data_IF_427526896130
#
_entry.id   IF_427526896130
#
_cell.length_a   1.000
_cell.length_b   1.000
_cell.length_c   1.000
_cell.angle_alpha   90.00
_cell.angle_beta   90.00
_cell.angle_gamma   90.00
#
_symmetry.space_group_name_H-M   'P 1'
#
loop_
_entity.id
_entity.type
_entity.pdbx_description
1 polymer ?
#
# COMPACT_ATOMS: atom_id res chain seq x y z
N UNK A 1 -14.52 1.81 3.31
CA UNK A 1 -14.25 1.17 4.58
C UNK A 1 -13.56 1.89 5.59
N UNK A 2 -13.57 2.24 6.96
CA UNK A 2 -12.95 3.10 7.90
C UNK A 2 -12.35 2.50 8.65
N UNK A 3 -10.79 2.47 8.41
CA UNK A 3 -9.50 1.55 9.15
C UNK A 3 -9.79 1.37 10.32
N UNK A 4 -10.28 2.37 11.18
CA UNK A 4 -10.39 2.44 12.72
C UNK A 4 -11.49 2.10 13.17
N UNK A 5 -12.60 1.85 12.49
CA UNK A 5 -13.71 1.14 12.64
C UNK A 5 -13.06 -0.59 12.22
N UNK A 6 -12.21 -0.84 11.86
CA UNK A 6 -12.32 -2.22 11.50
C UNK A 6 -10.89 -2.83 12.45
N UNK A 7 -10.42 -2.03 13.13
CA UNK A 7 -9.37 -2.23 13.83
C UNK A 7 -10.16 -2.36 15.30
N UNK A 8 -11.01 -1.49 15.61
CA UNK A 8 -12.35 -1.50 16.75
C UNK A 8 -13.11 -3.14 16.37
N UNK A 9 -13.41 -3.62 15.22
CA UNK A 9 -14.10 -5.20 15.26
C UNK A 9 -13.03 -5.89 15.77
N UNK A 10 -12.18 -5.95 15.35
CA UNK A 10 -11.43 -7.08 15.37
C UNK A 10 -10.52 -6.81 17.17
N UNK A 11 -10.55 -6.30 17.57
CA UNK A 11 -10.37 -6.14 19.37
C UNK A 11 -11.34 -6.37 19.83
N UNK A 12 -12.69 -5.86 19.47
CA UNK A 12 -14.10 -6.78 20.02
C UNK A 12 -13.81 -8.34 19.62
N UNK A 13 -13.41 -8.41 18.77
CA UNK A 13 -13.63 -10.20 18.45
C UNK A 13 -12.47 -10.64 19.49
N UNK A 14 -11.10 -10.12 19.34
CA UNK A 14 -10.13 -10.93 20.03
C UNK A 14 -10.56 -11.20 21.38
N UNK A 15 -11.49 -9.51 22.28
CA UNK A 15 -11.79 -9.93 23.41
C UNK A 15 -12.46 -10.98 23.83
N UNK A 16 -13.89 -11.29 22.61
CA UNK A 16 -15.04 -12.23 23.28
C UNK A 16 -14.21 -13.38 22.86
N UNK A 17 -13.45 -13.86 22.12
CA UNK A 17 -12.94 -15.33 21.54
C UNK A 17 -12.11 -15.55 23.50
N UNK A 18 -11.39 -14.57 23.16
CA UNK A 18 -10.20 -15.25 24.46
C UNK A 18 -11.14 -15.02 25.85
N UNK A 19 -12.63 -14.12 26.38
CA UNK A 19 -12.87 -14.40 27.74
C UNK A 19 -13.94 -15.87 27.15
N UNK A 20 -14.47 -16.08 26.17
CA UNK A 20 -15.25 -17.25 25.68
C UNK A 20 -14.43 -18.59 25.87
N UNK A 21 -13.21 -18.63 25.43
CA UNK A 21 -12.34 -19.69 25.30
C UNK A 21 -11.55 -19.93 27.21
N UNK A 22 -11.43 -18.66 27.58
CA UNK A 22 -11.08 -18.80 29.17
C UNK A 22 -11.91 -18.96 30.70
N UNK A 23 -13.42 -19.19 29.75
CA UNK A 23 -14.26 -19.25 30.29
C UNK A 23 -14.92 -18.13 31.34
N UNK A 24 -14.45 -17.28 31.12
CA UNK A 24 -14.50 -16.27 32.20
C UNK A 24 -15.23 -15.15 31.87
N UNK A 25 -15.93 -14.51 32.97
CA UNK A 25 -17.45 -13.64 32.96
C UNK A 25 -16.30 -12.53 33.18
N UNK A 26 -17.00 -11.09 32.93
CA UNK A 26 -16.93 -9.82 32.84
C UNK A 26 -16.18 -9.00 34.04
N UNK A 27 -16.59 -9.76 35.09
CA UNK A 27 -15.97 -9.39 36.40
C UNK A 27 -15.15 -9.81 36.84
N UNK A 28 -13.76 -10.88 36.10
CA UNK A 28 -12.79 -11.83 36.06
C UNK A 28 -12.17 -10.64 35.34
N UNK A 29 -12.44 -9.71 34.98
CA UNK A 29 -11.73 -9.44 33.51
C UNK A 29 -11.59 -7.71 33.88
N UNK A 30 -12.62 -7.38 34.06
CA UNK A 30 -12.46 -5.95 34.84
C UNK A 30 -13.31 -5.76 36.25
N UNK A 31 -12.78 -5.07 37.20
CA UNK A 31 -13.58 -5.80 38.65
C UNK A 31 -13.80 -4.13 38.80
N UNK A 32 -13.44 -3.32 38.40
CA UNK A 32 -13.66 -2.00 38.75
C UNK A 32 -14.81 -1.53 37.78
N UNK A 33 -15.28 -2.33 36.29
CA UNK A 33 -16.26 -1.80 35.80
C UNK A 33 -16.41 -2.84 34.26
N UNK A 34 -17.49 -3.95 35.19
CA UNK A 34 -17.71 -4.99 34.16
C UNK A 34 -18.53 -4.38 33.11
N UNK A 35 -19.17 -3.47 32.87
CA UNK A 35 -19.97 -3.24 31.55
C UNK A 35 -18.78 -2.77 30.97
N UNK A 36 -17.87 -2.58 30.91
CA UNK A 36 -17.04 -1.93 30.05
C UNK A 36 -16.15 -2.99 28.90
N UNK A 37 -16.46 -4.07 29.86
CA UNK A 37 -16.24 -5.24 29.15
C UNK A 37 -17.55 -6.11 27.89
N UNK A 38 -18.94 -5.76 28.54
CA UNK A 38 -19.49 -6.27 27.80
C UNK A 38 -19.85 -5.39 26.48
N UNK A 39 -19.58 -3.55 26.40
CA UNK A 39 -18.94 -2.79 25.79
C UNK A 39 -18.25 -3.31 24.37
N UNK A 40 -17.18 -3.52 25.20
CA UNK A 40 -15.93 -3.87 24.43
C UNK A 40 -15.92 -4.89 23.28
N UNK A 41 -16.92 -5.98 24.20
CA UNK A 41 -17.20 -7.12 23.31
C UNK A 41 -18.53 -7.31 22.04
N UNK A 42 -18.75 -6.50 22.42
CA UNK A 42 -19.90 -5.59 21.66
C UNK A 42 -19.85 -4.70 20.33
N UNK A 43 -18.59 -4.06 20.93
CA UNK A 43 -17.97 -3.17 19.58
C UNK A 43 -18.78 -1.90 20.11
N UNK A 44 -19.28 -1.40 21.25
CA UNK A 44 -19.72 -0.28 21.29
C UNK A 44 -19.58 0.21 21.97
N UNK A 45 -19.46 2.30 21.40
CA UNK A 45 -18.65 3.29 21.72
C UNK A 45 -19.53 4.56 22.02
N UNK A 46 -19.62 5.30 23.02
CA UNK A 46 -20.72 6.13 23.69
C UNK A 46 -20.55 7.99 23.16
N UNK A 47 -20.90 8.33 22.94
CA UNK A 47 -20.74 9.86 22.49
C UNK A 47 -19.69 10.39 23.50
N UNK A 48 -19.99 10.34 24.54
CA UNK A 48 -18.87 10.85 25.97
C UNK A 48 -17.69 10.12 26.13
N UNK A 49 -17.27 8.84 25.47
CA UNK A 49 -16.58 8.23 25.75
C UNK A 49 -15.59 7.61 23.93
N UNK A 50 -15.21 8.07 22.79
CA UNK A 50 -15.54 7.61 21.64
C UNK A 50 -14.43 6.54 21.36
N UNK A 51 -13.66 6.21 22.56
CA UNK A 51 -12.57 5.27 22.19
C UNK A 51 -13.17 3.67 22.97
N UNK A 52 -12.76 2.57 22.21
CA UNK A 52 -12.98 1.29 22.67
C UNK A 52 -12.33 0.73 23.85
N UNK A 53 -11.07 1.16 23.79
CA UNK A 53 -9.94 0.82 24.75
C UNK A 53 -9.13 1.88 25.20
N UNK A 54 -9.52 2.42 26.59
CA UNK A 54 -8.26 3.55 27.42
C UNK A 54 -6.89 2.66 27.55
N UNK A 55 -6.41 3.48 28.01
CA UNK A 55 -4.95 2.82 28.55
C UNK A 55 -5.29 1.88 29.85
N UNK A 56 -5.77 2.24 30.90
CA UNK A 56 -6.39 1.96 31.76
C UNK A 56 -6.85 0.50 31.83
N UNK A 57 -7.82 0.55 31.13
CA UNK A 57 -8.64 -0.75 30.55
C UNK A 57 -8.01 -1.59 29.62
N UNK A 58 -7.03 -1.26 28.61
CA UNK A 58 -6.64 -1.89 28.07
C UNK A 58 -5.55 -3.05 28.96
N UNK A 59 -4.47 -2.50 29.78
CA UNK A 59 -3.83 -2.84 30.89
C UNK A 59 -4.50 -3.86 31.87
N UNK A 60 -5.63 -4.00 32.36
CA UNK A 60 -6.34 -4.60 32.91
C UNK A 60 -6.69 -6.26 32.59
N UNK A 61 -6.91 -5.63 30.59
CA UNK A 61 -7.70 -6.48 29.79
C UNK A 61 -6.49 -7.36 29.27
N UNK A 62 -5.34 -6.73 29.30
CA UNK A 62 -3.71 -7.52 28.60
C UNK A 62 -3.80 -9.02 29.83
N UNK A 63 -3.69 -7.81 30.94
CA UNK A 63 -3.56 -8.48 32.81
C UNK A 63 -4.55 -10.03 32.37
N UNK A 64 -5.50 -9.77 32.47
CA UNK A 64 -6.46 -10.65 33.02
C UNK A 64 -7.04 -11.86 32.13
N UNK A 65 -6.74 -11.45 30.72
CA UNK A 65 -7.00 -11.90 29.40
C UNK A 65 -6.05 -12.80 28.64
N UNK A 66 -4.86 -12.12 29.26
CA UNK A 66 -3.56 -12.85 29.23
C UNK A 66 -3.11 -12.91 27.95
N UNK A 67 -3.04 -11.16 27.16
CA UNK A 67 -2.44 -11.10 26.04
C UNK A 67 -1.11 -10.89 26.48
N UNK A 68 -0.08 -11.11 25.17
CA UNK A 68 1.37 -10.85 25.48
C UNK A 68 1.67 -9.47 26.04
N UNK A 69 1.26 -8.17 25.44
CA UNK A 69 0.68 -6.84 25.45
C UNK A 69 0.05 -6.30 24.93
N UNK A 70 -0.29 -4.57 24.75
CA UNK A 70 -0.91 -4.03 24.25
C UNK A 70 -1.49 -3.79 22.69
N UNK A 71 -0.13 -4.19 22.41
CA UNK A 71 0.33 -4.15 20.87
C UNK A 71 -0.63 -5.76 20.56
N UNK A 72 -0.52 -6.39 21.19
CA UNK A 72 -1.15 -7.73 20.25
C UNK A 72 -2.55 -7.63 20.85
N UNK A 73 -3.23 -6.99 21.87
CA UNK A 73 -4.75 -6.76 21.90
C UNK A 73 -5.05 -5.90 21.04
N UNK A 74 -4.46 -5.09 20.63
CA UNK A 74 -5.00 -3.73 19.52
C UNK A 74 -4.55 -4.39 18.32
N UNK A 75 -3.98 -4.94 17.59
CA UNK A 75 -3.43 -5.06 16.60
C UNK A 75 -3.06 -6.61 16.38
N UNK A 76 -3.39 -7.85 17.16
CA UNK A 76 -3.46 -9.49 16.76
C UNK A 76 -2.09 -9.87 16.97
N UNK A 77 -1.96 -11.29 16.72
CA UNK A 77 -0.76 -11.71 16.99
C UNK A 77 -0.05 -11.22 15.00
N UNK A 78 0.60 -12.23 14.72
CA UNK A 78 1.82 -12.22 13.99
C UNK A 78 0.75 -12.84 12.66
N UNK A 79 0.13 -13.72 12.27
CA UNK A 79 -0.43 -14.34 11.93
C UNK A 79 -1.54 -13.77 11.90
N UNK A 80 -2.45 -12.63 12.24
CA UNK A 80 -3.21 -11.95 12.35
C UNK A 80 -2.76 -10.67 11.42
N UNK A 81 -1.94 -10.16 11.34
CA UNK A 81 -1.52 -9.21 11.08
C UNK A 81 -0.95 -9.70 9.82
N UNK A 82 -0.48 -10.60 9.63
CA UNK A 82 0.04 -11.16 8.43
C UNK A 82 -1.27 -11.23 7.54
N UNK A 83 -2.43 -11.33 8.18
CA UNK A 83 -3.89 -11.88 7.58
C UNK A 83 -4.28 -9.94 7.06
N UNK A 84 -4.13 -9.32 7.12
CA UNK A 84 -4.34 -7.64 7.62
C UNK A 84 -3.32 -6.80 7.01
N UNK A 85 -2.56 -6.85 7.55
CA UNK A 85 -1.33 -5.90 7.18
C UNK A 85 -0.87 -5.46 5.41
N UNK A 86 -1.10 -6.33 4.60
CA UNK A 86 -1.45 -6.02 2.83
C UNK A 86 -2.80 -4.46 3.19
N UNK A 87 -3.82 -4.95 3.49
CA UNK A 87 -5.16 -3.81 3.28
C UNK A 87 -4.46 -2.66 3.65
N UNK A 88 -3.86 -2.30 5.24
CA UNK A 88 -3.07 -1.64 5.78
C UNK A 88 -2.55 -0.51 4.92
N UNK A 89 -1.28 -1.10 4.28
CA UNK A 89 -0.71 -0.50 3.22
C UNK A 89 -0.86 -0.09 2.07
N UNK A 90 -2.29 -1.10 1.75
CA UNK A 90 -2.63 -0.36 0.37
C UNK A 90 -3.32 0.95 0.53
N UNK A 91 -4.48 0.97 1.97
CA UNK A 91 -5.11 1.67 1.92
C UNK A 91 -3.95 3.50 2.45
N UNK A 92 -2.95 3.22 2.89
CA UNK A 92 -1.74 4.35 3.61
C UNK A 92 -1.11 4.54 2.00
N UNK A 93 -1.51 4.24 1.12
CA UNK A 93 0.02 4.31 -0.39
C UNK A 93 -1.71 4.80 -0.95
N UNK A 94 -3.05 4.69 -1.13
CA UNK A 94 -3.65 5.31 -1.78
C UNK A 94 -4.37 6.98 -0.69
N UNK A 95 -3.94 6.73 0.52
CA UNK A 95 -4.41 8.11 1.29
C UNK A 95 -3.18 8.80 0.98
N UNK A 96 -2.18 8.71 0.65
CA UNK A 96 -0.78 9.26 -0.13
C UNK A 96 -0.92 9.92 -1.28
N UNK A 97 -1.01 8.76 -2.38
CA UNK A 97 -1.13 9.15 -3.56
C UNK A 97 -2.30 10.36 -3.63
N UNK A 98 -3.09 10.62 -3.07
CA UNK A 98 -4.19 11.83 -3.07
C UNK A 98 -3.89 13.14 -2.16
N UNK A 99 -2.36 12.90 -1.33
CA UNK A 99 -2.17 14.10 -0.56
C UNK A 99 -0.94 14.41 -1.84
N UNK A 100 0.19 13.66 -1.43
CA UNK A 100 1.62 13.65 -2.17
C UNK A 100 1.83 12.71 -3.50
N UNK A 101 1.04 13.18 -4.46
CA UNK A 101 0.99 12.63 -5.63
C UNK A 101 2.08 12.07 -6.38
N UNK A 102 2.54 13.41 -6.95
CA UNK A 102 3.69 13.09 -7.57
C UNK A 102 4.74 12.59 -7.07
N UNK A 103 5.13 12.38 -5.51
CA UNK A 103 6.06 11.55 -4.93
C UNK A 103 5.62 9.86 -5.03
N UNK A 104 4.25 9.88 -4.81
CA UNK A 104 3.96 8.14 -4.89
C UNK A 104 4.02 7.95 -6.05
N UNK A 105 3.27 8.78 -7.07
CA UNK A 105 4.05 7.97 -8.51
C UNK A 105 5.27 7.97 -8.43
N UNK A 106 6.35 9.21 -8.40
CA UNK A 106 7.93 8.10 -8.39
C UNK A 106 8.15 6.98 -7.74
N UNK A 107 7.60 6.75 -6.38
CA UNK A 107 8.01 5.45 -5.96
C UNK A 107 7.58 4.47 -6.61
N UNK A 108 6.16 3.74 -7.40
CA UNK A 108 5.15 3.34 -7.87
C UNK A 108 6.45 3.19 -9.42
N UNK A 109 6.75 4.05 -9.44
CA UNK A 109 7.72 3.66 -10.85
C UNK A 109 8.66 2.54 -10.79
N UNK A 110 8.75 2.25 -10.04
CA UNK A 110 9.75 0.58 -9.99
C UNK A 110 9.10 -0.36 -10.61
N UNK A 111 7.57 -0.25 -10.78
CA UNK A 111 7.01 -0.99 -11.71
C UNK A 111 7.44 -0.67 -13.15
N UNK A 112 8.23 -1.19 -13.87
CA UNK A 112 8.22 -1.30 -15.43
C UNK A 112 7.19 -0.39 -15.98
N UNK A 113 5.90 -1.00 -16.38
CA UNK A 113 4.62 -0.84 -16.69
C UNK A 113 3.98 0.42 -16.10
N UNK A 114 3.90 0.82 -15.04
CA UNK A 114 3.81 1.96 -14.33
C UNK A 114 4.39 3.02 -15.19
N UNK A 115 5.68 3.39 -14.69
CA UNK A 115 6.78 3.62 -15.19
C UNK A 115 6.65 4.59 -16.52
N UNK A 116 6.45 3.71 -17.46
CA UNK A 116 5.62 3.69 -19.07
C UNK A 116 4.55 4.69 -18.83
N UNK A 117 3.77 3.97 -18.20
CA UNK A 117 2.54 4.82 -18.34
C UNK A 117 2.33 6.36 -17.90
N UNK A 118 3.66 6.29 -17.10
CA UNK A 118 3.52 7.99 -16.20
C UNK A 118 4.72 8.56 -17.28
N UNK A 119 5.22 8.22 -17.85
CA UNK A 119 6.15 8.99 -18.63
C UNK A 119 5.67 9.16 -19.97
N UNK A 120 4.67 8.27 -20.68
CA UNK A 120 3.63 8.83 -21.34
C UNK A 120 3.01 9.73 -21.02
N UNK A 121 2.19 10.23 -20.05
CA UNK A 121 1.80 11.52 -19.20
C UNK A 121 2.23 12.36 -19.20
N UNK A 122 3.65 12.02 -19.27
CA UNK A 122 4.57 13.52 -18.62
C UNK A 122 4.66 14.28 -20.22
N UNK A 123 4.84 12.95 -21.74
CA UNK A 123 5.14 13.51 -22.54
C UNK A 123 3.74 14.03 -23.27
N UNK A 124 2.43 13.55 -22.67
CA UNK A 124 1.08 14.10 -23.32
C UNK A 124 1.50 15.96 -22.70
N UNK A 125 1.38 15.96 -22.16
CA UNK A 125 1.65 17.12 -21.03
C UNK A 125 2.69 17.90 -21.77
N UNK A 126 3.44 17.81 -21.83
CA UNK A 126 4.82 18.39 -23.06
C UNK A 126 4.12 18.29 -24.50
N UNK A 127 3.54 17.54 -25.36
CA UNK A 127 3.72 17.86 -26.80
C UNK A 127 2.43 17.57 -27.19
N UNK A 128 1.12 17.43 -26.67
CA UNK A 128 -0.26 16.89 -26.55
C UNK A 128 -0.62 15.48 -26.45
N UNK A 129 -2.05 15.24 -26.46
CA UNK A 129 -2.07 13.98 -26.59
C UNK A 129 -2.11 13.03 -27.73
N UNK A 130 -1.87 13.70 -28.63
CA UNK A 130 -1.36 12.77 -29.56
C UNK A 130 -0.30 11.91 -29.82
N UNK A 131 0.33 12.65 -28.69
CA UNK A 131 2.20 11.82 -29.01
C UNK A 131 2.39 10.49 -29.02
N UNK A 132 1.05 9.86 -27.43
CA UNK A 132 1.06 8.64 -27.63
C UNK A 132 0.84 7.77 -28.55
N UNK A 133 0.25 8.48 -29.73
CA UNK A 133 0.04 7.40 -31.09
C UNK A 133 1.21 6.82 -31.40
N UNK A 134 2.36 7.58 -31.33
CA UNK A 134 3.90 7.40 -31.83
C UNK A 134 4.35 6.20 -31.19
N UNK A 135 4.21 5.51 -30.04
CA UNK A 135 4.56 4.59 -28.65
C UNK A 135 3.65 3.31 -28.92
N UNK A 136 4.52 1.82 -28.72
CA UNK A 136 3.44 0.81 -28.43
C UNK A 136 2.79 0.82 -27.41
N UNK A 137 1.20 0.05 -27.52
CA UNK A 137 0.42 -0.01 -26.46
C UNK A 137 0.88 -1.56 -25.62
N UNK A 138 1.02 -1.00 -24.41
CA UNK A 138 1.09 -2.34 -23.94
C UNK A 138 -0.10 -2.72 -22.96
N UNK A 139 -0.58 -3.73 -23.53
CA UNK A 139 -1.76 -3.76 -22.93
C UNK A 139 -1.34 -4.95 -22.30
N UNK A 140 -1.26 -3.97 -20.96
CA UNK A 140 -1.34 -5.32 -19.65
C UNK A 140 -2.75 -4.62 -19.00
N UNK A 141 -3.59 -5.57 -18.88
CA UNK A 141 -5.09 -5.54 -18.65
C UNK A 141 -5.56 -4.03 -17.89
N UNK A 142 -6.50 -3.62 -18.35
CA UNK A 142 -6.92 -2.47 -17.38
C UNK A 142 -6.12 -1.76 -16.41
N UNK A 143 -5.42 -0.50 -16.80
CA UNK A 143 -5.15 0.83 -16.70
C UNK A 143 -5.21 0.98 -14.95
N UNK A 144 -6.13 0.61 -13.76
CA UNK A 144 -6.26 0.57 -12.73
C UNK A 144 -5.24 -0.66 -11.90
N UNK A 145 -5.35 -1.99 -12.48
CA UNK A 145 -4.04 -2.79 -12.19
C UNK A 145 -2.76 -2.64 -12.66
N UNK A 146 -2.22 -1.66 -13.01
CA UNK A 146 -0.90 -1.27 -12.96
C UNK A 146 -0.70 -1.09 -11.89
N UNK A 147 -1.34 0.55 -11.00
CA UNK A 147 -0.89 0.95 -10.28
C UNK A 147 -1.62 0.06 -8.67
N UNK A 148 -2.33 -0.97 -8.97
CA UNK A 148 -2.13 -1.84 -7.62
C UNK A 148 -1.17 -3.00 -7.85
N UNK A 149 -0.65 -3.95 -8.95
CA UNK A 149 0.78 -4.43 -8.93
C UNK A 149 1.68 -3.61 -9.03
N UNK A 150 2.22 -2.06 -8.72
CA UNK A 150 3.32 -1.30 -8.67
C UNK A 150 3.20 -1.19 -7.15
N UNK A 151 2.12 -1.35 -6.07
CA UNK A 151 1.82 -1.22 -5.15
C UNK A 151 1.91 -2.46 -4.24
N UNK A 152 1.37 -3.42 -4.70
CA UNK A 152 1.77 -5.03 -4.67
C UNK A 152 3.50 -5.63 -4.30
N UNK A 153 3.93 -4.72 -5.57
CA UNK A 153 5.53 -5.34 -5.74
C UNK A 153 5.86 -4.16 -4.39
N UNK A 154 5.82 -2.68 -4.78
CA UNK A 154 6.30 -2.48 -3.62
C UNK A 154 6.13 -3.10 -2.24
N UNK A 155 4.90 -3.42 -1.46
CA UNK A 155 4.07 -4.18 -0.61
C UNK A 155 5.33 -5.53 0.07
N UNK A 156 5.16 -6.53 -1.26
CA UNK A 156 5.82 -7.95 -0.94
C UNK A 156 7.76 -7.26 -0.96
N UNK A 157 8.01 -6.45 -1.40
CA UNK A 157 9.84 -5.54 -1.19
C UNK A 157 9.52 -5.09 0.29
N UNK A 158 8.82 -4.56 0.93
CA UNK A 158 8.85 -3.41 2.31
C UNK A 158 8.27 -4.61 3.22
N UNK A 159 7.67 -5.66 3.22
CA UNK A 159 7.00 -6.28 4.28
C UNK A 159 7.52 -6.80 5.54
N UNK A 160 8.50 -6.82 5.34
CA UNK A 160 8.78 -7.08 6.98
C UNK A 160 9.29 -6.03 7.73
N UNK A 161 9.56 -4.56 6.85
CA UNK A 161 9.85 -2.92 7.39
C UNK A 161 8.99 -2.69 7.59
N UNK A 162 7.70 -2.61 7.10
CA UNK A 162 6.73 -2.15 7.39
C UNK A 162 5.94 -3.12 8.73
N UNK A 163 6.29 -4.18 8.89
CA UNK A 163 5.54 -4.56 9.79
C UNK A 163 6.62 -4.62 11.46
N UNK A 164 7.73 -4.30 11.04
CA UNK A 164 8.72 -3.41 12.18
C UNK A 164 8.29 -2.14 12.74
N UNK A 165 8.34 -1.54 11.43
CA UNK A 165 7.91 0.12 11.65
C UNK A 165 6.58 0.25 12.47
N UNK A 166 5.86 -0.67 11.88
CA UNK A 166 4.31 -0.21 12.53
C UNK A 166 4.53 -0.94 14.21
N UNK A 167 5.30 -1.61 14.28
CA UNK A 167 5.36 -2.26 15.68
C UNK A 167 6.13 -1.14 16.54
N UNK A 168 6.98 -0.99 16.19
CA UNK A 168 7.52 0.19 16.53
C UNK A 168 7.07 1.61 16.95
N UNK A 169 6.44 1.59 16.00
CA UNK A 169 5.14 3.18 16.00
C UNK A 169 3.86 2.84 16.84
N UNK A 170 3.41 1.72 16.76
CA UNK A 170 2.03 1.59 17.62
C UNK A 170 2.14 0.73 19.02
N UNK A 171 3.37 0.18 19.75
CA UNK A 171 4.00 -0.84 20.73
C UNK A 171 2.94 0.18 21.82
N UNK A 172 3.52 1.23 21.87
CA UNK A 172 3.11 2.25 23.15
C UNK A 172 1.53 3.21 23.11
N UNK A 173 1.09 3.05 21.82
CA UNK A 173 0.15 3.64 21.09
C UNK A 173 -1.10 2.82 21.55
N UNK A 174 -2.19 3.47 22.59
CA UNK A 174 -3.44 3.04 22.66
C UNK A 174 -4.35 3.54 21.55
N UNK A 175 -6.17 2.87 21.51
CA UNK A 175 -6.88 3.23 20.81
C UNK A 175 -7.09 4.92 20.94
N UNK A 176 -6.90 5.58 21.87
CA UNK A 176 -7.12 7.08 22.07
C UNK A 176 -6.85 7.98 20.73
N UNK A 177 -7.41 8.39 20.01
CA UNK A 177 -7.36 9.12 18.43
C UNK A 177 -6.47 8.30 17.65
N UNK A 178 -7.31 6.92 17.32
CA UNK A 178 -6.47 5.67 16.40
C UNK A 178 -6.58 6.54 15.33
N UNK A 179 -7.69 6.71 14.54
CA UNK A 179 -8.03 7.36 13.35
C UNK A 179 -6.56 8.48 12.91
N UNK A 180 -6.62 9.35 14.03
CA UNK A 180 -5.22 10.32 13.94
C UNK A 180 -3.90 9.77 13.98
N UNK A 181 -3.60 8.73 14.26
CA UNK A 181 -2.13 8.06 14.52
C UNK A 181 -2.11 7.30 13.72
N UNK A 182 -3.34 6.32 12.99
CA UNK A 182 -3.41 5.75 11.62
C UNK A 182 -3.25 6.71 10.65
N UNK A 183 -3.26 8.04 10.23
CA UNK A 183 -2.98 8.89 9.52
C UNK A 183 -1.47 9.59 9.50
N UNK A 184 -1.18 9.95 11.13
CA UNK A 184 0.35 9.78 10.85
C UNK A 184 0.92 9.39 10.77
N UNK A 185 0.98 7.86 11.02
CA UNK A 185 1.62 6.80 10.59
C UNK A 185 2.05 6.82 9.18
N UNK A 186 0.57 6.99 8.54
CA UNK A 186 0.75 7.07 6.92
C UNK A 186 1.88 7.87 6.67
N UNK A 187 1.88 9.38 7.53
CA UNK A 187 2.09 10.61 6.53
C UNK A 187 3.90 10.43 7.15
N UNK A 188 4.34 9.12 8.18
CA UNK A 188 5.22 9.56 8.35
C UNK A 188 6.27 8.12 7.87
N UNK A 189 5.77 7.12 9.16
CA UNK A 189 6.58 6.15 8.65
C UNK A 189 6.83 5.32 6.93
N UNK A 190 5.49 5.27 6.69
CA UNK A 190 4.98 4.99 5.92
C UNK A 190 5.80 5.66 4.53
N UNK A 191 5.45 7.07 4.36
CA UNK A 191 5.89 7.86 3.40
C UNK A 191 7.76 8.06 3.39
N UNK A 192 7.99 7.95 4.47
CA UNK A 192 9.71 7.85 4.42
C UNK A 192 10.23 6.32 4.28
N UNK A 193 9.75 5.26 4.57
CA UNK A 193 9.72 3.94 3.97
C UNK A 193 9.75 3.98 2.64
N UNK A 194 8.79 4.78 1.91
CA UNK A 194 8.48 4.47 0.26
C UNK A 194 9.13 5.51 -0.26
N UNK A 195 9.68 6.67 0.62
CA UNK A 195 10.31 7.61 -0.34
C UNK A 195 11.95 7.67 -0.42
N UNK A 196 12.24 7.03 0.88
CA UNK A 196 13.91 7.17 0.89
C UNK A 196 14.25 5.45 0.86
N UNK A 197 13.21 4.16 0.31
CA UNK A 197 13.62 2.78 0.27
C UNK A 197 14.70 3.11 -0.91
N UNK A 198 15.04 2.10 -1.17
CA UNK A 198 15.99 1.27 -2.12
C UNK A 198 15.18 1.09 -3.29
N UNK A 199 14.39 0.75 -3.53
CA UNK A 199 13.25 0.85 -4.71
C UNK A 199 12.64 2.22 -5.61
N UNK A 200 13.22 3.26 -4.38
CA UNK A 200 12.54 4.73 -4.93
C UNK A 200 13.76 5.34 -5.94
N UNK A 201 14.82 4.94 -5.49
CA UNK A 201 16.08 5.07 -6.50
C UNK A 201 16.27 4.26 -8.09
N UNK A 202 16.17 3.30 -7.74
CA UNK A 202 15.99 2.46 -8.73
C UNK A 202 14.42 2.62 -10.05
N UNK A 203 13.04 2.60 -9.13
CA UNK A 203 12.26 3.65 -10.08
C UNK A 203 12.20 4.58 -10.96
N UNK A 204 12.99 5.97 -9.68
CA UNK A 204 13.32 7.02 -10.29
C UNK A 204 14.56 6.71 -11.70
N UNK A 205 15.11 6.02 -12.00
CA UNK A 205 16.20 5.80 -12.71
C UNK A 205 14.99 4.85 -14.30
N UNK A 206 14.51 3.61 -13.63
CA UNK A 206 13.90 3.36 -14.59
C UNK A 206 12.66 4.42 -15.42
N UNK A 207 12.25 5.32 -14.97
CA UNK A 207 11.19 6.19 -15.27
C UNK A 207 12.04 7.03 -16.09
N UNK A 208 12.94 7.25 -15.32
CA UNK A 208 14.05 8.54 -16.55
C UNK A 208 14.37 8.02 -17.79
N UNK A 209 15.04 6.90 -17.57
CA UNK A 209 15.08 6.08 -18.91
C UNK A 209 14.61 5.87 -20.21
N UNK A 210 12.93 5.70 -19.51
CA UNK A 210 11.95 5.10 -20.31
C UNK A 210 11.51 6.67 -20.93
N UNK A 211 11.42 7.99 -20.06
CA UNK A 211 10.87 9.31 -20.80
C UNK A 211 12.44 9.72 -21.47
N UNK A 212 13.33 9.61 -21.52
CA UNK A 212 14.27 9.36 -22.30
C UNK A 212 14.15 9.53 -23.57
N UNK A 213 14.02 7.85 -23.64
CA UNK A 213 14.08 7.10 -25.19
C UNK A 213 12.79 7.34 -25.92
N UNK A 214 11.73 7.87 -24.95
CA UNK A 214 10.55 8.14 -25.37
C UNK A 214 10.42 9.27 -26.04
N UNK A 215 11.27 10.64 -25.30
CA UNK A 215 11.26 12.21 -25.72
C UNK A 215 12.30 11.77 -27.19
N UNK A 216 13.30 11.27 -27.17
CA UNK A 216 13.95 10.96 -28.34
C UNK A 216 13.48 10.64 -29.66
N UNK A 217 12.44 9.40 -29.70
CA UNK A 217 11.85 9.06 -29.89
C UNK A 217 10.47 9.75 -30.80
N UNK A 218 10.15 10.64 -29.58
CA UNK A 218 9.11 11.90 -30.55
C UNK A 218 9.79 13.00 -31.26
N UNK A 219 10.73 13.32 -30.70
CA UNK A 219 11.70 14.99 -31.57
C UNK A 219 11.92 14.11 -32.85
N UNK A 220 12.64 13.23 -33.08
CA UNK A 220 12.99 12.47 -34.10
C UNK A 220 11.79 12.14 -35.65
N UNK A 221 10.52 11.89 -34.71
CA UNK A 221 9.76 11.33 -35.60
C UNK A 221 9.15 12.65 -36.07
N UNK A 222 8.84 13.80 -35.29
CA UNK A 222 8.37 15.26 -35.42
C UNK A 222 9.48 16.03 -36.09
N UNK A 223 10.87 15.86 -36.50
CA UNK A 223 11.54 16.32 -36.69
C UNK A 223 11.87 15.83 -38.53
N UNK A 224 10.84 14.71 -38.67
CA UNK A 224 10.98 13.63 -39.96
C UNK A 224 9.61 14.06 -40.77
N UNK A 225 8.50 14.94 -40.00
CA UNK A 225 7.52 15.47 -40.57
C UNK A 225 7.80 16.18 -42.34
N UNK A 226 6.98 16.29 -43.17
CA UNK A 226 7.31 16.62 -44.40
C UNK A 226 7.06 18.00 -44.41
N UNK A 227 7.88 19.31 -44.02
CA UNK A 227 7.92 20.67 -43.55
C UNK A 227 9.21 21.44 -43.50
N UNK A 228 10.68 20.77 -43.23
CA UNK A 228 11.92 21.01 -43.12
C UNK A 228 12.44 20.33 -43.68
N UNK A 229 13.40 20.89 -44.72
CA UNK A 229 14.10 20.77 -45.81
C UNK A 229 15.05 19.18 -45.13
N UNK A 230 14.39 18.26 -44.70
CA UNK A 230 15.46 17.22 -44.55
C UNK A 230 15.70 16.29 -45.68
N UNK A 231 17.04 16.01 -46.72
CA UNK A 231 16.80 15.17 -47.67
C UNK A 231 17.17 13.50 -46.84
N UNK A 232 17.06 13.54 -45.50
CA UNK A 232 17.21 12.18 -44.60
C UNK A 232 16.10 11.86 -44.24
N UNK A 233 15.65 11.11 -44.08
CA UNK A 233 14.53 9.94 -44.03
C UNK A 233 14.95 8.22 -43.55
N UNK A 234 15.21 8.67 -41.77
CA UNK A 234 16.02 7.31 -41.42
C UNK A 234 14.77 6.59 -41.11
N UNK A 235 15.80 5.55 -41.93
CA UNK A 235 14.59 4.05 -42.69
C UNK A 235 14.20 3.62 -41.23
N UNK A 236 14.68 3.95 -40.20
CA UNK A 236 14.68 3.64 -38.47
C UNK A 236 13.06 3.65 -37.83
N UNK A 237 12.66 2.36 -38.09
CA UNK A 237 11.51 2.00 -37.46
C UNK A 237 11.52 2.57 -35.82
N UNK A 238 11.24 3.56 -35.25
CA UNK A 238 11.95 4.03 -33.65
C UNK A 238 10.78 3.72 -32.90
N UNK A 239 9.53 3.17 -33.20
CA UNK A 239 8.47 2.67 -32.49
C UNK A 239 8.83 1.31 -32.30
N UNK A 240 9.12 0.11 -33.13
CA UNK A 240 10.28 -0.63 -33.10
C UNK A 240 11.41 -0.89 -32.05
N UNK A 241 12.17 0.27 -32.15
CA UNK A 241 13.29 0.44 -31.00
C UNK A 241 12.63 0.81 -29.59
N UNK A 242 11.53 1.34 -29.79
CA UNK A 242 11.17 1.45 -28.20
C UNK A 242 10.50 0.48 -27.90
N UNK A 243 9.71 -0.38 -28.65
CA UNK A 243 9.08 -1.50 -28.00
C UNK A 243 10.16 -2.56 -27.81
N UNK A 244 11.26 -2.73 -27.85
CA UNK A 244 12.72 -4.06 -27.89
C UNK A 244 12.89 -3.39 -26.80
N UNK A 245 13.22 -2.31 -26.31
CA UNK A 245 13.53 -1.32 -25.65
C UNK A 245 12.83 -1.69 -24.09
N UNK A 246 11.25 -0.99 -24.19
CA UNK A 246 10.45 -1.44 -22.62
C UNK A 246 10.77 -2.29 -22.43
N UNK A 247 10.73 -3.91 -23.72
CA UNK A 247 10.22 -4.89 -23.50
C UNK A 247 11.57 -5.65 -22.91
N UNK A 248 12.75 -5.40 -22.88
CA UNK A 248 14.10 -6.04 -22.41
C UNK A 248 14.43 -5.84 -20.59
N UNK A 249 13.34 -4.08 -20.12
CA UNK A 249 13.60 -3.98 -18.98
C UNK A 249 12.21 -4.26 -18.63
N UNK A 250 11.74 -4.70 -18.61
CA UNK A 250 10.26 -5.29 -18.71
C UNK A 250 10.75 -6.83 -17.96
N UNK A 251 11.31 -7.26 -18.93
CA UNK A 251 12.11 -8.76 -18.97
C UNK A 251 12.97 -9.03 -17.31
N UNK A 252 14.07 -7.71 -17.54
CA UNK A 252 14.90 -7.25 -16.60
C UNK A 252 14.13 -7.59 -15.27
N UNK A 253 13.27 -6.67 -14.90
CA UNK A 253 11.59 -6.69 -14.14
C UNK A 253 11.82 -8.32 -13.29
N UNK A 254 11.16 -8.90 -14.48
CA UNK A 254 10.89 -10.18 -14.14
C UNK A 254 11.76 -11.11 -13.60
N UNK A 255 12.62 -11.07 -14.48
CA UNK A 255 14.13 -12.11 -13.51
C UNK A 255 14.64 -11.49 -12.33
N UNK A 256 14.60 -10.55 -12.17
CA UNK A 256 14.24 -10.06 -10.45
C UNK A 256 13.58 -10.15 -9.55
N UNK A 257 12.14 -10.30 -9.89
CA UNK A 257 10.79 -10.22 -9.05
C UNK A 257 10.34 -11.04 -9.21
N UNK A 258 10.56 -12.22 -10.37
CA UNK A 258 9.71 -12.67 -10.93
C UNK A 258 8.44 -11.91 -11.36
N UNK A 259 7.04 -13.05 -12.46
CA UNK A 259 6.12 -12.50 -12.57
C UNK A 259 4.58 -11.81 -11.84
N UNK A 260 4.64 -10.61 -11.29
CA UNK A 260 4.15 -10.01 -10.59
C UNK A 260 2.25 -10.19 -10.62
N UNK A 261 1.87 -10.59 -10.29
CA UNK A 261 0.31 -11.40 -10.77
C UNK A 261 -0.34 -10.68 -9.25
N UNK A 262 -1.23 -10.26 -9.29
CA UNK A 262 -2.43 -10.09 -8.32
C UNK A 262 -2.65 -11.05 -7.22
N UNK A 263 -2.14 -11.27 -6.91
CA UNK A 263 -2.57 -12.24 -5.64
C UNK A 263 -4.04 -12.30 -4.80
N UNK A 264 -4.90 -13.36 -5.40
CA UNK A 264 -6.17 -13.57 -5.25
C UNK A 264 -6.33 -12.51 -3.32
N UNK A 265 -5.53 -13.01 -3.29
CA UNK A 265 -5.25 -12.17 -1.18
C UNK A 265 -5.73 -10.51 -1.19
N UNK A 266 -5.94 -10.07 -2.59
CA UNK A 266 -6.20 -8.94 -2.98
C UNK A 266 -7.91 -8.95 -3.17
N UNK A 267 -8.38 -9.75 -3.26
CA UNK A 267 -9.88 -10.11 -3.61
C UNK A 267 -10.57 -10.92 -2.66
N UNK A 268 -9.81 -11.58 -1.16
CA UNK A 268 -10.46 -12.14 -0.42
C UNK A 268 -10.59 -11.70 0.93
N UNK A 269 -10.94 -10.41 1.47
CA UNK A 269 -10.89 -9.46 2.90
C UNK A 269 -11.74 -10.18 3.56
N UNK A 270 -11.85 -11.00 4.22
CA UNK A 270 -12.34 -11.86 5.57
C UNK A 270 -11.35 -12.14 6.25
N UNK A 271 -11.28 -11.53 7.13
CA UNK A 271 -10.11 -12.69 8.43
C UNK A 271 -11.06 -13.19 8.82
N UNK A 272 -11.20 -14.27 8.94
CA UNK A 272 -11.76 -15.36 9.61
C UNK A 272 -11.14 -15.62 10.62
N UNK A 273 -11.46 -15.01 12.01
CA UNK A 273 -10.68 -15.19 13.63
C UNK A 273 -10.97 -16.81 13.78
N UNK A 274 -11.89 -17.69 13.19
CA UNK A 274 -12.25 -18.22 13.85
C UNK A 274 -11.06 -19.91 13.22
N UNK A 275 -10.19 -19.30 12.45
CA UNK A 275 -9.28 -20.95 11.73
C UNK A 275 -8.06 -21.08 12.82
N UNK A 276 -7.74 -20.28 13.36
CA UNK A 276 -6.32 -20.07 14.58
C UNK A 276 -6.73 -20.88 15.80
N UNK A 277 -6.39 -22.07 15.49
CA UNK A 277 -6.20 -23.35 16.10
C UNK A 277 -4.81 -22.76 16.87
#
# INVERSE_FOLDING_TARGET
MKIDEEIYRMISQRVKYRKKDKKLQNIDILLSDPNVVSNIVNNKRYKKNPYLLTPAFAFEIVKNLKFTDSYTLIWGNKMERESYFGMLFFTGMNYLLKKETRLIEKSLSYYVPYAYDLAIRELENRYGNGISLLFPNFEIEKGNEKSLLAMQLLYNHYKEEFFERHANYFSDLYTTKLDKKITNFFETELLDMISNGTLFNRGKEFFNLILQNLSLTAEMNIDSLPGVDSKFHPQLDFSKSVDTFIKSIIHYQEQLEGEIVLTDSLNRWTVDLMNIK
#
